data_IF_963673774518
#
_entry.id   IF_963673774518
#
_cell.length_a   1.000
_cell.length_b   1.000
_cell.length_c   1.000
_cell.angle_alpha   90.00
_cell.angle_beta   90.00
_cell.angle_gamma   90.00
#
_symmetry.space_group_name_H-M   'P 1'
#
loop_
_entity.id
_entity.type
_entity.pdbx_description
1 polymer ?
#
# COMPACT_ATOMS: atom_id res chain seq x y z
N UNK A 1 6.50 19.59 -0.07
CA UNK A 1 7.19 19.57 -0.74
C UNK A 1 7.38 17.61 -1.51
N UNK A 2 7.11 17.25 -2.59
CA UNK A 2 7.01 15.75 -2.89
C UNK A 2 8.89 15.20 -3.02
N UNK A 3 9.00 14.30 -1.79
CA UNK A 3 10.47 13.92 -1.93
C UNK A 3 10.29 12.72 -2.69
N UNK A 4 11.59 12.62 -3.95
CA UNK A 4 11.33 11.13 -4.49
C UNK A 4 12.49 10.36 -3.89
N UNK A 5 12.08 9.14 -3.30
CA UNK A 5 12.97 8.81 -2.29
C UNK A 5 13.45 7.22 -2.94
N UNK A 6 14.38 6.46 -2.83
CA UNK A 6 15.02 5.48 -3.43
C UNK A 6 15.34 4.11 -2.95
N UNK A 7 14.45 3.54 -2.17
CA UNK A 7 13.92 2.81 -1.44
C UNK A 7 14.31 1.18 -1.80
N UNK A 8 15.60 0.86 -0.79
CA UNK A 8 16.59 -0.80 -1.04
C UNK A 8 15.48 -1.79 -0.38
N UNK A 9 15.32 -2.74 -1.35
CA UNK A 9 14.77 -3.95 -1.17
C UNK A 9 13.31 -4.14 -0.33
N UNK A 10 12.43 -4.08 -0.95
CA UNK A 10 11.56 -4.86 -0.38
C UNK A 10 10.18 -5.31 -1.55
N UNK A 11 9.74 -6.37 -1.61
CA UNK A 11 8.48 -6.74 -1.66
C UNK A 11 7.25 -5.96 -1.01
N UNK A 12 6.45 -5.41 -1.78
CA UNK A 12 5.16 -3.88 -1.06
C UNK A 12 4.67 -4.54 0.74
N UNK A 13 5.46 -4.74 1.50
CA UNK A 13 4.70 -4.94 2.50
C UNK A 13 5.12 -3.87 3.45
N UNK A 14 3.81 -3.54 3.85
CA UNK A 14 3.74 -2.22 5.04
C UNK A 14 4.52 -3.10 6.26
N UNK A 15 6.00 -2.47 6.72
CA UNK A 15 6.59 -2.39 7.83
C UNK A 15 8.27 -2.80 7.90
N UNK A 16 8.41 -1.50 8.38
CA UNK A 16 9.94 -1.46 8.91
C UNK A 16 11.03 -2.48 9.20
N UNK A 17 12.09 -2.22 8.38
CA UNK A 17 13.65 -2.00 9.27
C UNK A 17 14.52 -2.44 8.28
N UNK A 18 15.41 -1.91 8.54
CA UNK A 18 16.93 -1.56 8.34
C UNK A 18 17.61 -2.79 6.66
N UNK A 19 18.25 -2.59 5.65
CA UNK A 19 19.23 -3.16 5.12
C UNK A 19 19.86 -2.09 4.54
N UNK A 20 21.37 -1.69 4.83
CA UNK A 20 22.39 -1.15 4.07
C UNK A 20 23.28 -2.03 3.42
N UNK A 21 22.19 -2.20 2.14
CA UNK A 21 23.60 -2.97 1.10
C UNK A 21 23.22 -2.28 -0.06
N UNK A 22 24.41 -1.95 -1.25
CA UNK A 22 24.37 -1.36 -1.89
C UNK A 22 23.79 -2.41 -3.42
N UNK A 23 22.82 -2.56 -4.03
CA UNK A 23 22.41 -2.96 -5.25
C UNK A 23 22.36 -1.51 -6.58
N UNK A 24 22.98 -2.23 -7.67
CA UNK A 24 23.25 -0.70 -8.54
C UNK A 24 21.34 -0.75 -9.59
N UNK A 25 20.49 -1.92 -9.70
CA UNK A 25 19.41 -1.47 -10.28
C UNK A 25 18.66 -2.09 -9.21
N UNK A 26 17.25 -0.92 -9.26
CA UNK A 26 16.25 -1.56 -8.46
C UNK A 26 15.41 -1.45 -9.22
N UNK A 27 14.31 -2.77 -9.59
CA UNK A 27 12.90 -3.01 -9.98
C UNK A 27 11.91 -3.22 -9.02
N UNK A 28 11.20 -2.23 -9.31
CA UNK A 28 9.65 -2.01 -8.66
C UNK A 28 8.81 -3.73 -9.02
N UNK A 29 8.62 -4.50 -8.01
CA UNK A 29 7.50 -5.40 -8.19
C UNK A 29 5.87 -4.81 -8.53
N UNK A 30 5.68 -4.96 -9.53
CA UNK A 30 4.24 -4.32 -10.08
C UNK A 30 2.90 -4.68 -9.78
N UNK A 31 3.34 -5.37 -8.46
CA UNK A 31 1.77 -6.12 -7.89
C UNK A 31 1.08 -5.32 -7.34
N UNK A 32 -0.25 -5.21 -7.67
CA UNK A 32 -1.63 -4.39 -7.00
C UNK A 32 -1.54 -4.48 -5.30
N UNK A 33 -0.41 -4.97 -4.29
CA UNK A 33 -0.75 -5.37 -2.78
C UNK A 33 -1.10 -4.67 -2.19
N UNK A 34 -2.09 -4.92 -1.35
CA UNK A 34 -2.92 -4.19 0.25
C UNK A 34 -2.21 -4.89 0.90
N UNK A 35 -1.63 -3.93 1.79
CA UNK A 35 -1.44 -4.45 3.53
C UNK A 35 -2.49 -4.56 4.48
N UNK A 36 -2.12 -4.99 5.51
CA UNK A 36 -3.25 -4.54 6.90
C UNK A 36 -3.67 -3.31 7.32
N UNK A 37 -2.86 -2.37 6.52
CA UNK A 37 -3.09 -0.94 7.04
C UNK A 37 -3.51 -0.32 6.07
N UNK A 38 -4.24 -1.14 5.31
CA UNK A 38 -4.78 -0.29 4.22
C UNK A 38 -6.17 0.44 4.62
N UNK A 39 -6.50 -0.18 5.46
CA UNK A 39 -8.09 0.69 6.31
C UNK A 39 -7.56 2.42 6.48
N UNK A 40 -6.54 2.46 6.51
CA UNK A 40 -6.16 3.77 7.14
C UNK A 40 -5.66 4.15 6.24
N UNK A 41 -4.23 3.86 5.04
CA UNK A 41 -3.18 4.37 4.36
C UNK A 41 -3.38 4.47 2.90
N UNK A 42 -5.23 3.27 2.83
CA UNK A 42 -5.19 2.92 1.54
C UNK A 42 -4.19 2.04 0.64
N UNK A 43 -4.59 1.28 -0.22
CA UNK A 43 -3.70 0.38 -1.19
C UNK A 43 -2.85 0.40 -1.77
N UNK A 44 -1.42 0.00 -2.45
CA UNK A 44 -0.50 0.59 -2.83
C UNK A 44 -0.97 1.49 -4.44
N UNK A 45 -1.85 0.94 -4.86
CA UNK A 45 -2.25 1.48 -5.90
C UNK A 45 -2.91 3.06 -5.78
N UNK A 46 -3.80 3.39 -4.62
CA UNK A 46 -4.02 5.02 -3.90
C UNK A 46 -2.74 5.53 -3.73
N UNK A 47 -1.85 4.88 -3.24
CA UNK A 47 -0.54 5.59 -2.72
C UNK A 47 0.57 5.87 -3.81
N UNK A 48 0.68 5.24 -4.77
CA UNK A 48 1.23 5.78 -6.09
C UNK A 48 0.90 6.57 -6.83
N UNK A 49 2.03 7.69 -7.46
CA UNK A 49 1.51 8.62 -7.42
C UNK A 49 1.96 9.34 -9.32
N UNK A 50 3.07 9.10 -9.10
CA UNK A 50 4.24 8.50 -10.68
C UNK A 50 4.62 7.39 -10.60
N UNK A 51 4.91 6.99 -11.63
CA UNK A 51 5.91 5.74 -11.95
C UNK A 51 6.79 6.19 -13.63
N UNK A 52 7.93 5.61 -13.45
CA UNK A 52 8.82 5.36 -14.68
C UNK A 52 9.02 3.70 -14.84
N UNK A 53 8.74 3.54 -16.06
CA UNK A 53 8.56 2.16 -17.11
C UNK A 53 9.47 2.22 -17.90
N UNK A 54 10.22 0.63 -18.18
CA UNK A 54 10.66 0.64 -19.26
C UNK A 54 10.13 -0.47 -20.09
N UNK A 55 9.64 0.01 -21.47
CA UNK A 55 8.47 -0.60 -22.05
C UNK A 55 9.56 -1.83 -22.69
N UNK A 56 8.74 -2.71 -23.67
CA UNK A 56 9.44 -3.81 -24.07
C UNK A 56 10.56 -3.54 -25.35
N UNK A 57 9.96 -2.79 -26.03
CA UNK A 57 10.73 -1.80 -26.87
C UNK A 57 11.90 -1.19 -26.69
N UNK A 58 12.01 -0.85 -25.06
CA UNK A 58 13.21 -0.07 -25.09
C UNK A 58 13.06 1.19 -24.25
N UNK A 59 11.92 1.74 -24.94
CA UNK A 59 11.09 3.23 -24.66
C UNK A 59 11.07 3.14 -23.03
N UNK A 60 11.66 4.02 -22.56
CA UNK A 60 11.00 4.61 -21.24
C UNK A 60 10.11 6.10 -21.19
N UNK A 61 9.07 5.32 -20.32
CA UNK A 61 7.65 5.92 -19.81
C UNK A 61 7.63 6.66 -18.96
N UNK A 62 6.89 7.91 -18.42
CA UNK A 62 6.57 8.28 -17.77
C UNK A 62 5.27 8.35 -17.66
N UNK A 63 4.75 7.68 -16.30
CA UNK A 63 2.99 7.47 -15.77
C UNK A 63 2.56 8.40 -15.26
N UNK A 64 1.70 9.18 -14.62
CA UNK A 64 1.14 9.68 -13.64
C UNK A 64 1.81 11.21 -13.58
N UNK A 65 1.03 12.21 -12.37
CA UNK A 65 1.77 13.58 -12.57
C UNK A 65 2.32 13.68 -11.04
N UNK A 66 2.88 14.78 -10.76
CA UNK A 66 3.12 14.89 -9.19
C UNK A 66 1.84 16.33 -8.87
N UNK A 67 0.67 16.53 -9.73
CA UNK A 67 -0.87 16.93 -9.58
C UNK A 67 -1.57 16.16 -8.30
N UNK A 68 -1.72 16.42 -7.37
CA UNK A 68 -3.11 16.26 -6.74
C UNK A 68 -4.41 15.52 -7.42
N UNK A 69 -4.65 16.03 -8.39
CA UNK A 69 -5.53 16.44 -9.65
C UNK A 69 -4.94 16.34 -10.78
N UNK A 70 -5.22 15.38 -11.71
CA UNK A 70 -5.27 15.02 -12.96
C UNK A 70 -6.41 14.70 -13.80
N UNK A 71 -6.61 15.01 -14.76
CA UNK A 71 -7.66 14.31 -15.85
C UNK A 71 -7.13 14.32 -17.17
N UNK A 72 -5.67 14.35 -17.35
CA UNK A 72 -4.74 13.83 -18.32
C UNK A 72 -4.83 12.45 -19.00
N UNK A 73 -6.29 12.25 -19.53
CA UNK A 73 -6.19 10.77 -20.16
C UNK A 73 -6.58 9.55 -19.17
N UNK A 74 -6.15 8.07 -19.42
CA UNK A 74 -6.40 6.87 -19.01
C UNK A 74 -5.49 6.90 -17.75
N UNK A 75 -5.76 6.70 -16.50
CA UNK A 75 -4.67 6.12 -15.71
C UNK A 75 -3.99 4.75 -16.13
N UNK A 76 -2.79 5.28 -16.81
CA UNK A 76 -2.12 4.18 -17.03
C UNK A 76 -1.02 3.95 -15.84
N UNK A 77 -1.09 4.94 -15.12
CA UNK A 77 -0.27 4.63 -13.82
C UNK A 77 -0.79 3.51 -12.95
N UNK A 78 -2.14 3.25 -12.76
CA UNK A 78 -2.76 1.83 -12.08
C UNK A 78 -3.04 1.12 -12.96
N UNK A 79 -2.89 1.28 -14.51
CA UNK A 79 -2.59 -0.06 -15.36
C UNK A 79 -0.89 -0.79 -15.56
N UNK A 80 -0.08 0.10 -14.86
CA UNK A 80 0.79 -0.14 -14.39
C UNK A 80 1.38 -0.63 -13.31
N UNK A 81 0.19 -0.40 -12.46
CA UNK A 81 0.15 -0.69 -10.93
C UNK A 81 -0.65 -1.91 -10.86
N UNK A 82 -0.14 -3.54 -10.92
CA UNK A 82 -1.40 -4.50 -11.33
C UNK A 82 -0.81 -5.41 -12.67
N UNK A 83 0.16 -4.44 -13.35
CA UNK A 83 0.47 -5.53 -14.51
C UNK A 83 1.26 -6.96 -14.10
N UNK A 84 1.97 -6.85 -12.68
CA UNK A 84 3.09 -8.43 -12.60
C UNK A 84 4.37 -7.76 -13.72
N UNK A 85 4.49 -6.82 -14.46
CA UNK A 85 5.93 -6.75 -14.95
C UNK A 85 5.72 -7.44 -16.52
N UNK A 86 4.49 -7.53 -16.79
CA UNK A 86 3.95 -7.80 -18.50
C UNK A 86 3.65 -6.81 -19.13
N UNK A 87 3.67 -5.48 -18.98
CA UNK A 87 3.74 -4.32 -19.94
C UNK A 87 4.89 -3.70 -19.75
N UNK A 88 5.82 -4.08 -18.44
CA UNK A 88 7.02 -3.45 -18.77
C UNK A 88 7.81 -3.31 -17.75
N UNK A 89 8.90 -2.89 -16.97
CA UNK A 89 10.13 -2.99 -16.32
C UNK A 89 9.84 -1.68 -15.21
N UNK A 90 9.31 -1.81 -13.91
CA UNK A 90 9.06 -0.46 -13.37
C UNK A 90 10.35 0.01 -12.63
N UNK A 91 11.21 0.97 -12.89
CA UNK A 91 12.58 1.38 -12.79
C UNK A 91 12.33 2.13 -11.29
N UNK A 92 11.28 3.30 -11.20
CA UNK A 92 11.20 4.25 -10.03
C UNK A 92 10.10 4.40 -10.33
N UNK A 93 9.40 4.69 -8.57
CA UNK A 93 7.78 4.88 -8.39
C UNK A 93 8.01 6.48 -7.15
N UNK A 94 6.85 7.15 -7.55
CA UNK A 94 6.60 7.98 -6.65
C UNK A 94 5.38 7.57 -5.76
N UNK A 95 5.73 7.47 -4.46
CA UNK A 95 4.30 7.15 -3.27
C UNK A 95 4.48 8.62 -2.77
N UNK A 96 2.90 8.40 -1.96
CA UNK A 96 1.96 9.08 -1.16
C UNK A 96 3.07 8.47 0.48
N UNK A 97 3.47 9.65 0.85
CA UNK A 97 3.83 9.91 2.66
C UNK A 97 3.03 10.22 3.53
N UNK A 98 3.25 9.13 4.61
CA UNK A 98 2.72 9.66 5.88
C UNK A 98 3.22 9.95 6.60
N UNK A 99 2.53 10.78 7.75
CA UNK A 99 3.19 11.14 8.96
C UNK A 99 3.28 9.44 9.99
N UNK A 100 4.55 9.30 10.87
CA UNK A 100 4.79 8.55 11.41
C UNK A 100 3.83 8.88 13.04
N UNK A 101 2.85 8.21 13.38
CA UNK A 101 1.84 8.32 14.29
C UNK A 101 3.17 8.54 15.59
N UNK A 102 2.22 9.48 16.72
CA UNK A 102 3.11 9.51 17.83
C UNK A 102 2.62 8.43 18.86
N UNK A 103 1.24 7.80 18.76
CA UNK A 103 0.36 6.68 19.59
C UNK A 103 0.24 5.79 19.04
N UNK A 104 0.47 4.11 19.16
CA UNK A 104 -0.34 3.56 18.86
C UNK A 104 -1.15 2.85 19.85
N UNK A 105 -2.25 2.44 19.35
CA UNK A 105 -3.29 1.30 20.92
C UNK A 105 -3.53 -0.10 19.74
N UNK A 106 -3.36 -0.63 20.43
CA UNK A 106 -4.03 -2.17 20.06
C UNK A 106 -5.28 -2.42 21.26
N UNK A 107 -6.45 -3.23 20.71
CA UNK A 107 -7.17 -3.98 21.44
C UNK A 107 -7.54 -4.94 21.12
N UNK A 108 -7.83 -6.24 21.94
CA UNK A 108 -8.32 -7.46 21.18
C UNK A 108 -9.61 -7.52 21.81
N UNK A 109 -10.93 -8.09 21.17
CA UNK A 109 -12.35 -8.23 22.18
C UNK A 109 -12.73 -9.36 21.45
N UNK A 110 -13.07 -10.42 22.10
CA UNK A 110 -13.87 -11.15 22.06
C UNK A 110 -15.12 -10.65 21.91
N UNK A 111 -16.19 -11.67 20.98
CA UNK A 111 -17.17 -11.87 20.44
C UNK A 111 -17.75 -13.45 20.57
N UNK A 112 -19.29 -13.14 20.78
CA UNK A 112 -19.91 -14.83 20.94
C UNK A 112 -20.46 -15.15 19.37
N UNK A 113 -20.64 -14.09 19.12
CA UNK A 113 -20.96 -14.41 17.57
C UNK A 113 -20.34 -13.24 16.74
N UNK A 114 -19.85 -14.01 14.90
CA UNK A 114 -19.39 -12.98 13.86
C UNK A 114 -20.21 -11.60 13.73
N UNK A 115 -21.57 -12.09 13.82
CA UNK A 115 -22.38 -11.00 13.88
C UNK A 115 -21.92 -9.67 14.54
N UNK A 116 -21.86 -10.02 15.95
CA UNK A 116 -22.00 -8.89 16.87
C UNK A 116 -20.37 -8.10 16.65
N UNK A 117 -19.10 -8.83 16.13
CA UNK A 117 -18.20 -8.45 15.81
C UNK A 117 -17.93 -7.27 14.68
N UNK A 118 -19.03 -8.11 13.69
CA UNK A 118 -19.57 -7.03 12.29
C UNK A 118 -20.21 -5.85 12.84
N UNK A 119 -21.10 -6.02 14.12
CA UNK A 119 -21.87 -4.54 14.21
C UNK A 119 -20.44 -4.01 15.22
N UNK A 120 -19.56 -4.31 15.89
CA UNK A 120 -18.65 -3.32 16.46
C UNK A 120 -17.84 -3.00 15.20
N UNK A 121 -17.31 -3.13 14.39
CA UNK A 121 -16.68 -2.57 13.73
C UNK A 121 -17.70 -1.40 12.91
N UNK A 122 -18.66 -1.66 12.44
CA UNK A 122 -19.39 -0.87 12.05
C UNK A 122 -19.99 0.13 12.89
N UNK A 123 -20.08 0.29 14.07
CA UNK A 123 -19.90 1.52 15.25
C UNK A 123 -19.18 1.97 15.46
N UNK A 124 -17.45 1.05 15.02
CA UNK A 124 -16.32 1.76 15.20
C UNK A 124 -16.48 3.15 14.14
N UNK A 125 -16.72 2.19 13.44
CA UNK A 125 -16.59 3.11 12.04
C UNK A 125 -17.75 4.61 11.39
N UNK A 126 -18.71 4.32 11.95
CA UNK A 126 -19.88 5.36 12.38
C UNK A 126 -19.65 6.27 13.67
N UNK A 127 -18.72 6.25 14.68
CA UNK A 127 -18.27 7.18 15.54
C UNK A 127 -16.93 7.62 15.09
N UNK A 128 -16.13 7.65 14.12
CA UNK A 128 -15.09 7.64 13.09
C UNK A 128 -13.50 7.63 14.02
N UNK A 129 -13.98 6.36 14.46
CA UNK A 129 -12.88 6.32 15.47
C UNK A 129 -11.94 5.45 14.26
N UNK A 130 -10.27 6.04 14.64
CA UNK A 130 -9.28 6.06 14.18
C UNK A 130 -8.48 4.83 14.13
N UNK A 131 -9.17 3.87 13.19
CA UNK A 131 -8.80 2.54 13.32
C UNK A 131 -7.13 2.47 11.96
N UNK A 132 -6.52 1.62 12.49
CA UNK A 132 -5.25 1.78 11.92
C UNK A 132 -4.98 0.47 10.75
N UNK A 133 -5.68 -0.51 11.62
CA UNK A 133 -5.77 -2.29 11.49
C UNK A 133 -7.07 -2.39 12.30
N UNK A 134 -7.95 -3.93 11.55
CA UNK A 134 -9.11 -4.46 12.40
C UNK A 134 -9.33 -5.35 11.61
N UNK A 135 -8.64 -7.12 12.36
CA UNK A 135 -8.72 -7.91 11.29
C UNK A 135 -9.84 -8.98 12.42
N UNK A 136 -10.90 -9.86 11.91
CA UNK A 136 -11.09 -10.51 12.61
C UNK A 136 -10.51 -12.19 12.59
N UNK A 137 -10.29 -12.51 13.92
CA UNK A 137 -10.26 -14.22 13.92
C UNK A 137 -11.17 -15.19 14.18
N UNK A 138 -11.18 -16.38 13.65
CA UNK A 138 -12.08 -17.20 14.06
C UNK A 138 -11.66 -18.42 15.65
N UNK A 139 -12.76 -19.07 16.34
CA UNK A 139 -12.04 -19.47 17.27
C UNK A 139 -10.61 -20.52 16.99
N UNK A 140 -10.99 -21.23 16.15
CA UNK A 140 -9.40 -22.29 15.51
C UNK A 140 -8.11 -21.55 15.32
N UNK A 141 -8.34 -20.04 14.64
CA UNK A 141 -7.31 -19.75 14.66
C UNK A 141 -6.63 -19.00 16.31
N UNK A 142 -7.53 -18.76 17.00
CA UNK A 142 -7.02 -18.05 18.12
C UNK A 142 -6.73 -19.31 19.23
N UNK A 143 -7.80 -20.23 18.44
CA UNK A 143 -7.02 -21.81 19.74
C UNK A 143 -4.91 -21.82 19.71
N UNK A 144 -4.97 -21.89 17.94
CA UNK A 144 -3.41 -22.19 17.15
C UNK A 144 -2.67 -21.32 17.81
N UNK A 145 -2.58 -20.12 18.41
CA UNK A 145 -1.80 -19.20 18.78
C UNK A 145 -1.19 -19.43 20.28
#
# INVERSE_FOLDING_TARGET
PIKRYTFHNFCIFQNAQKSKHYTPIKIYKACGASGTTAVKYGTMRSNIHSLTTILPNGTIAHCGSNTLKSSAGYDVTSLMTGSEGTLGIITSIAVKLHPIPTHVVAAICSFDTVQEAANAVTMMKMCDVPVARCELLDGTSVAAF
#
